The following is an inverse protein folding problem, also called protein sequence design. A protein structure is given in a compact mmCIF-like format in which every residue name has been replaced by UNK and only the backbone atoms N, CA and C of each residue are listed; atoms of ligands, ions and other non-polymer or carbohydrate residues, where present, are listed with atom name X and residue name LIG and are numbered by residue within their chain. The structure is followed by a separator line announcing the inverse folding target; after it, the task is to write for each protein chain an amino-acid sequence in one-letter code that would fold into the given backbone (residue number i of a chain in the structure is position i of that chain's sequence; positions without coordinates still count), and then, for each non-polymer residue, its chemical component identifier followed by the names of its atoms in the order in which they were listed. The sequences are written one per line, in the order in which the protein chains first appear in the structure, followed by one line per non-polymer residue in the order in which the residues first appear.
data_IF_504744951093
#
_entry.id   IF_504744951093
#
_cell.length_a   1.000
_cell.length_b   1.000
_cell.length_c   1.000
_cell.angle_alpha   90.00
_cell.angle_beta   90.00
_cell.angle_gamma   90.00
#
_symmetry.space_group_name_H-M   'P 1'
#
loop_
_entity.id
_entity.type
_entity.pdbx_description
1 polymer ?
#
# COMPACT_ATOMS: atom_id res chain seq x y z
N UNK A 1 2.80 25.78 13.85
CA UNK A 1 3.11 24.14 13.97
C UNK A 1 4.87 24.35 13.06
N UNK A 2 5.74 23.30 13.80
CA UNK A 2 7.12 22.56 13.08
C UNK A 2 6.58 21.86 12.05
N UNK A 3 6.63 22.04 10.85
CA UNK A 3 6.25 20.64 9.80
C UNK A 3 7.91 19.96 9.93
N UNK A 4 7.38 19.00 9.80
CA UNK A 4 8.59 17.31 9.18
C UNK A 4 8.86 17.35 7.93
N UNK A 5 9.74 17.07 7.71
CA UNK A 5 10.60 16.00 6.81
C UNK A 5 10.63 14.70 6.56
N UNK A 6 10.79 14.31 5.93
CA UNK A 6 11.10 12.60 5.32
C UNK A 6 12.18 12.38 4.36
N UNK A 7 13.39 11.74 4.83
CA UNK A 7 14.19 11.36 3.69
C UNK A 7 14.19 9.75 3.49
N UNK A 8 13.97 9.66 2.19
CA UNK A 8 13.73 8.08 1.94
C UNK A 8 14.94 8.21 0.80
N UNK A 9 16.01 7.05 1.17
CA UNK A 9 17.23 6.95 0.28
C UNK A 9 17.40 5.36 0.21
N UNK A 10 18.26 4.89 -0.54
CA UNK A 10 18.93 3.84 -1.15
C UNK A 10 20.93 3.86 -0.60
N UNK A 11 20.67 2.40 -0.91
CA UNK A 11 22.38 2.12 -0.24
C UNK A 11 23.48 2.85 -1.15
N UNK A 12 23.12 2.87 -2.39
CA UNK A 12 23.57 3.66 -3.72
C UNK A 12 23.81 5.01 -3.18
N UNK A 13 23.05 5.55 -2.42
CA UNK A 13 22.90 7.13 -1.83
C UNK A 13 22.15 8.12 -2.51
N UNK A 14 21.08 7.49 -3.43
CA UNK A 14 19.87 8.13 -4.23
C UNK A 14 19.00 8.76 -2.52
N UNK A 15 18.27 9.77 -2.99
CA UNK A 15 17.87 10.70 -1.99
C UNK A 15 16.81 11.36 -2.64
N UNK A 16 15.32 11.09 -1.52
CA UNK A 16 14.00 11.78 -2.00
C UNK A 16 13.98 12.43 -0.90
N UNK A 17 13.52 14.14 -0.82
CA UNK A 17 13.85 14.74 0.49
C UNK A 17 11.85 15.01 -0.08
N UNK A 18 10.83 14.83 1.28
CA UNK A 18 9.44 14.76 0.94
C UNK A 18 9.32 16.25 2.43
N UNK A 19 8.60 17.26 2.35
CA UNK A 19 8.58 18.43 3.37
C UNK A 19 7.11 18.83 3.33
N UNK A 20 6.33 19.40 4.83
CA UNK A 20 5.59 19.57 4.84
C UNK A 20 4.85 18.45 5.59
N UNK A 21 5.23 17.41 5.93
CA UNK A 21 4.04 16.42 6.47
C UNK A 21 3.82 16.77 7.89
N UNK A 22 2.83 16.63 8.33
CA UNK A 22 2.24 17.16 9.39
C UNK A 22 2.72 16.06 10.62
N UNK A 23 3.71 16.92 11.94
CA UNK A 23 4.33 15.71 12.62
C UNK A 23 3.40 14.86 13.33
N UNK A 24 2.18 15.13 13.45
CA UNK A 24 1.37 13.83 14.43
C UNK A 24 1.27 12.53 12.75
N UNK A 25 1.09 13.02 11.72
CA UNK A 25 1.14 11.85 10.87
C UNK A 25 2.49 11.18 10.31
N UNK A 26 4.02 11.93 10.58
CA UNK A 26 4.92 11.40 10.62
C UNK A 26 5.41 10.50 11.60
N UNK A 27 4.88 10.66 13.46
CA UNK A 27 4.97 9.69 14.01
C UNK A 27 4.38 8.78 13.64
N UNK A 28 3.00 8.61 13.27
CA UNK A 28 1.80 7.28 13.09
C UNK A 28 2.45 6.63 11.66
N UNK A 29 3.24 7.08 10.85
CA UNK A 29 4.02 6.80 9.87
C UNK A 29 5.38 6.14 10.13
N UNK A 30 6.02 6.62 11.10
CA UNK A 30 7.22 5.84 11.48
C UNK A 30 6.70 4.26 12.64
N UNK A 31 5.86 4.44 13.53
CA UNK A 31 4.78 3.72 14.36
C UNK A 31 4.35 2.26 13.67
N UNK A 32 3.87 2.74 12.56
CA UNK A 32 3.36 1.89 11.34
C UNK A 32 4.42 0.75 10.48
N UNK A 33 5.50 1.71 10.13
CA UNK A 33 6.46 0.90 9.83
C UNK A 33 7.57 0.06 9.96
N UNK A 34 7.24 0.72 11.92
CA UNK A 34 7.98 -0.21 12.84
C UNK A 34 6.74 -1.15 12.91
N UNK A 35 6.08 -1.75 12.61
CA UNK A 35 4.73 -2.61 12.79
C UNK A 35 4.43 -2.56 14.09
N UNK A 36 4.57 -1.33 15.28
CA UNK A 36 4.16 -0.57 16.85
C UNK A 36 2.36 -1.22 16.90
N UNK A 37 2.15 -1.89 17.58
CA UNK A 37 0.89 -2.31 17.87
C UNK A 37 -0.25 -1.15 18.18
N UNK A 38 0.34 -0.38 18.97
CA UNK A 38 -0.63 0.38 19.57
C UNK A 38 -0.85 1.93 18.67
N UNK A 39 -1.67 2.51 18.26
CA UNK A 39 -1.87 3.76 17.61
C UNK A 39 -2.36 4.92 18.87
N UNK A 40 -1.29 5.75 19.03
CA UNK A 40 -1.72 6.75 19.72
C UNK A 40 -2.65 8.22 19.15
N UNK A 41 -3.30 8.88 19.88
CA UNK A 41 -3.68 10.15 19.42
C UNK A 41 -2.96 11.21 18.52
N UNK A 42 -3.53 12.49 18.12
CA UNK A 42 -2.74 13.54 17.40
C UNK A 42 -1.92 14.22 19.05
N UNK A 43 -1.01 14.59 19.26
CA UNK A 43 -0.36 14.95 20.40
C UNK A 43 0.41 16.66 20.27
N UNK A 44 0.53 16.87 18.88
CA UNK A 44 1.33 17.82 18.08
C UNK A 44 0.24 18.97 17.59
N UNK A 45 -1.18 18.52 17.09
CA UNK A 45 -2.26 19.58 16.33
C UNK A 45 -3.16 19.63 17.82
N UNK A 46 -3.02 21.07 18.07
CA UNK A 46 -3.63 21.69 19.41
C UNK A 46 -5.18 22.37 18.68
N UNK A 47 -4.54 22.62 16.84
CA UNK A 47 -5.78 23.81 16.77
C UNK A 47 -6.88 22.68 15.75
N UNK A 48 -7.96 23.17 15.22
CA UNK A 48 -9.05 22.64 14.38
C UNK A 48 -8.02 22.38 12.95
N UNK A 49 -8.15 24.10 12.47
CA UNK A 49 -7.06 23.59 11.21
C UNK A 49 -5.81 22.75 10.90
N UNK A 50 -5.15 22.96 12.07
CA UNK A 50 -3.99 21.44 11.84
C UNK A 50 -4.33 20.11 12.16
N UNK A 51 -5.39 20.16 13.44
CA UNK A 51 -6.38 18.58 12.72
C UNK A 51 -6.68 18.91 11.63
N UNK A 52 -7.68 19.40 10.97
CA UNK A 52 -7.75 19.25 9.24
C UNK A 52 -6.61 18.85 8.65
N UNK A 53 -5.55 19.63 8.54
CA UNK A 53 -4.41 19.39 7.45
C UNK A 53 -4.29 17.94 8.20
N UNK A 54 -3.58 17.45 9.37
CA UNK A 54 -3.22 16.14 9.42
C UNK A 54 -4.45 15.04 8.73
N UNK A 55 -5.89 15.40 9.11
CA UNK A 55 -6.63 14.12 8.57
C UNK A 55 -6.75 13.98 7.35
N UNK A 56 -6.37 15.45 6.28
CA UNK A 56 -6.45 15.43 4.76
C UNK A 56 -5.38 14.80 4.39
N UNK A 57 -4.06 15.04 5.21
CA UNK A 57 -2.80 14.23 4.34
C UNK A 57 -2.74 12.09 4.96
N UNK A 58 -3.62 12.41 5.81
CA UNK A 58 -3.71 11.29 6.52
C UNK A 58 -4.59 10.05 5.41
N UNK A 59 -5.28 11.04 5.24
CA UNK A 59 -6.63 10.45 4.16
C UNK A 59 -6.24 9.76 2.60
N UNK A 60 -5.00 10.99 2.09
CA UNK A 60 -4.49 10.75 0.76
C UNK A 60 -3.45 9.68 0.77
N UNK A 61 -2.83 9.20 1.96
CA UNK A 61 -1.83 8.41 2.29
C UNK A 61 -2.55 7.08 2.00
N UNK A 62 -3.88 6.97 3.32
CA UNK A 62 -4.27 5.54 3.08
C UNK A 62 -4.82 5.43 2.07
N UNK A 63 -5.22 6.25 1.23
CA UNK A 63 -5.70 5.67 0.25
C UNK A 63 -4.96 5.48 -1.64
N UNK A 64 -3.78 5.88 -1.30
CA UNK A 64 -2.27 5.71 -2.19
C UNK A 64 -1.74 4.03 -1.67
N UNK A 65 -1.76 4.01 -0.07
CA UNK A 65 -1.79 2.49 0.34
C UNK A 65 -2.41 1.50 -0.22
N UNK A 66 -4.12 1.76 0.05
CA UNK A 66 -5.19 1.04 -0.28
C UNK A 66 -4.86 0.60 -1.99
N UNK A 67 -4.87 1.73 -3.23
CA UNK A 67 -4.75 1.40 -4.12
C UNK A 67 -3.00 0.33 -4.64
N UNK A 68 -2.33 1.03 -3.99
CA UNK A 68 -0.60 0.17 -4.26
C UNK A 68 -0.56 -1.18 -3.45
N UNK A 69 -1.32 -0.93 -2.08
CA UNK A 69 -1.67 -3.10 -1.66
C UNK A 69 -2.57 -3.50 -2.76
N UNK A 70 -3.30 -3.08 -3.76
CA UNK A 70 -4.10 -4.01 -5.00
C UNK A 70 -3.41 -4.27 -5.65
N UNK A 71 -2.40 -3.29 -6.02
CA UNK A 71 -1.43 -3.45 -7.36
C UNK A 71 -0.71 -4.45 -7.02
N UNK A 72 0.09 -4.57 -6.05
CA UNK A 72 1.30 -5.17 -5.09
C UNK A 72 0.26 -7.00 -5.43
N UNK A 73 -0.98 -6.57 -5.12
CA UNK A 73 -1.68 -8.39 -4.90
C UNK A 73 -1.66 -8.72 -6.20
N UNK A 74 -1.98 -8.03 -7.07
CA UNK A 74 -1.97 -8.49 -8.77
C UNK A 74 -0.75 -8.97 -9.10
N UNK A 75 0.10 -8.12 -8.51
CA UNK A 75 1.69 -8.56 -9.57
C UNK A 75 2.40 -9.32 -8.52
N UNK A 76 2.03 -9.69 -7.56
CA UNK A 76 2.26 -11.18 -6.77
C UNK A 76 1.14 -12.38 -7.44
N UNK A 77 0.13 -11.91 -7.98
CA UNK A 77 -0.65 -13.49 -8.47
C UNK A 77 -0.22 -13.48 -9.74
N UNK A 78 0.68 -12.61 -10.72
CA UNK A 78 1.52 -12.54 -11.81
C UNK A 78 2.56 -13.27 -11.87
N UNK A 79 2.90 -13.68 -10.95
CA UNK A 79 4.54 -14.02 -10.34
C UNK A 79 4.31 -15.64 -10.84
N UNK A 80 3.33 -16.08 -11.43
CA UNK A 80 2.82 -17.23 -12.14
C UNK A 80 1.53 -18.13 -12.21
N UNK A 81 1.21 -19.03 -12.61
CA UNK A 81 -0.21 -19.48 -13.20
C UNK A 81 -0.59 -19.90 -11.83
N UNK A 82 0.07 -20.57 -10.73
CA UNK A 82 -0.02 -21.65 -9.92
C UNK A 82 0.11 -20.38 -8.39
N UNK A 83 -0.15 -18.88 -8.43
CA UNK A 83 0.64 -18.19 -7.15
C UNK A 83 -0.44 -18.58 -6.20
N UNK A 84 0.28 -18.61 -5.04
CA UNK A 84 -0.90 -19.04 -3.73
C UNK A 84 -1.46 -17.65 -3.26
N UNK A 85 -2.49 -17.65 -4.27
CA UNK A 85 -3.75 -16.68 -3.33
C UNK A 85 -4.30 -16.89 -1.66
N UNK A 86 -4.06 -17.72 -1.61
CA UNK A 86 -4.06 -18.08 0.44
C UNK A 86 -3.28 -17.13 0.80
N UNK A 87 -1.94 -17.20 0.60
CA UNK A 87 -0.40 -16.59 1.25
C UNK A 87 -0.90 -15.03 0.79
N UNK A 88 -0.95 -14.66 -0.69
CA UNK A 88 -1.44 -13.39 -0.40
C UNK A 88 -2.41 -12.65 0.16
N UNK A 89 -3.66 -13.59 0.53
CA UNK A 89 -4.46 -12.66 0.96
C UNK A 89 -4.36 -12.83 2.40
N UNK A 90 -3.61 -13.87 3.23
CA UNK A 90 -2.82 -13.20 4.25
C UNK A 90 -2.43 -12.84 4.96
N UNK A 91 -1.12 -12.04 4.29
CA UNK A 91 -0.53 -11.35 3.78
C UNK A 91 -1.33 -9.53 3.71
N UNK A 92 -1.74 -9.90 2.68
CA UNK A 92 -2.91 -8.59 2.94
C UNK A 92 -3.88 -7.90 4.02
N UNK A 93 -3.91 -9.08 4.95
CA UNK A 93 -4.78 -9.06 6.17
C UNK A 93 -6.60 -9.11 5.83
N UNK A 94 -6.44 -9.94 4.70
CA UNK A 94 -7.92 -9.87 4.22
C UNK A 94 -8.25 -11.30 3.55
N UNK A 95 -10.12 -11.75 3.91
CA UNK A 95 -10.29 -13.19 3.64
C UNK A 95 -10.44 -13.32 1.92
N UNK A 96 -10.21 -14.41 1.78
CA UNK A 96 -9.86 -14.54 0.24
C UNK A 96 -11.08 -14.10 -0.67
N UNK A 97 -12.38 -14.12 -0.22
CA UNK A 97 -13.49 -13.52 -0.84
C UNK A 97 -12.91 -11.91 -1.59
N UNK A 98 -12.49 -11.59 -0.47
CA UNK A 98 -12.28 -9.93 -0.68
C UNK A 98 -10.76 -9.95 -2.27
N UNK A 99 -10.02 -10.98 -1.58
CA UNK A 99 -8.56 -11.15 -2.81
C UNK A 99 -9.19 -11.12 -4.22
N UNK A 100 -10.17 -12.28 -4.04
CA UNK A 100 -10.94 -12.49 -5.47
C UNK A 100 -11.69 -11.24 -5.73
N UNK A 101 -12.24 -11.07 -5.39
CA UNK A 101 -12.65 -9.55 -5.82
C UNK A 101 -11.80 -8.28 -6.81
N UNK A 102 -10.80 -8.49 -5.99
CA UNK A 102 -9.83 -7.70 -6.41
C UNK A 102 -8.90 -7.95 -7.40
N UNK A 103 -8.51 -8.89 -7.38
CA UNK A 103 -8.51 -9.79 -9.13
C UNK A 103 -9.43 -9.65 -9.95
N UNK A 104 -10.86 -10.27 -9.62
CA UNK A 104 -11.45 -9.95 -11.12
C UNK A 104 -11.80 -8.54 -11.31
N UNK A 105 -11.77 -7.66 -10.43
CA UNK A 105 -11.58 -5.94 -10.98
C UNK A 105 -10.28 -5.75 -12.01
N UNK A 106 -9.14 -6.58 -11.69
CA UNK A 106 -8.07 -6.25 -12.61
C UNK A 106 -8.24 -7.33 -13.29
N UNK A 107 -8.83 -8.60 -14.20
CA UNK A 107 -8.88 -9.19 -15.04
C UNK A 107 -8.52 -10.25 -14.68
N UNK A 108 -8.72 -10.71 -13.52
CA UNK A 108 -7.84 -12.28 -13.15
C UNK A 108 -8.79 -13.15 -12.58
N UNK A 109 -9.87 -13.89 -13.41
CA UNK A 109 -10.71 -14.38 -12.58
C UNK A 109 -10.21 -15.41 -11.80
N UNK A 110 -11.04 -15.98 -10.92
CA UNK A 110 -10.65 -17.63 -10.14
C UNK A 110 -10.20 -18.94 -11.17
N UNK A 111 -11.38 -18.95 -12.40
CA UNK A 111 -11.03 -19.68 -13.31
C UNK A 111 -10.39 -19.02 -14.03
N UNK A 112 -9.04 -19.23 -14.16
CA UNK A 112 -7.84 -19.31 -14.82
C UNK A 112 -8.21 -20.18 -15.69
N UNK A 113 -8.51 -20.30 -17.01
CA UNK A 113 -8.12 -21.32 -18.16
C UNK A 113 -7.08 -20.94 -18.30
N UNK A 114 -6.12 -21.86 -18.57
CA UNK A 114 -4.14 -21.71 -18.57
C UNK A 114 -4.24 -20.71 -19.75
N UNK A 115 -3.75 -19.63 -19.81
CA UNK A 115 -3.33 -18.87 -21.04
C UNK A 115 -2.46 -19.37 -21.19
N UNK A 116 -2.04 -20.85 -22.22
CA UNK A 116 -0.81 -21.62 -22.40
C UNK A 116 -1.85 -22.01 -23.91
N UNK A 117 -2.24 -21.68 -24.89
CA UNK A 117 -1.94 -22.12 -26.15
C UNK A 117 -2.67 -20.45 -27.31
N UNK A 118 -1.39 -20.20 -28.30
CA UNK A 118 -1.20 -19.31 -28.36
C UNK A 118 0.19 -18.45 -29.17
N UNK A 119 1.14 -18.94 -28.90
CA UNK A 119 2.81 -18.28 -28.61
C UNK A 119 3.42 -19.24 -29.46
N UNK A 120 2.72 -20.70 -30.59
CA UNK A 120 3.68 -20.96 -30.99
C UNK A 120 2.88 -21.31 -32.43
N UNK A 121 3.14 -19.90 -33.49
CA UNK A 121 2.48 -20.05 -34.68
C UNK A 121 3.32 -18.37 -35.65
N UNK A 122 4.87 -18.51 -35.35
CA UNK A 122 5.27 -17.93 -36.57
C UNK A 122 6.67 -18.05 -37.09
N UNK A 123 6.60 -18.98 -38.14
CA UNK A 123 7.52 -19.18 -38.80
C UNK A 123 7.87 -18.51 -39.77
#
# INVERSE_FOLDING_TARGET
MKELYAEIGDADGNKDVIRGITPDLANAFIDAVRNTAGVEPPRQAQRFTDLIATIAQTSRVIQHLEAFRELAMVAADETGPYADRKSIAAAAGMPPSRLYRVLDKHGRPRGRKARTAGRDDEK
#
